data_IF_707500142736
#
_entry.id   IF_707500142736
#
_cell.length_a   1.000
_cell.length_b   1.000
_cell.length_c   1.000
_cell.angle_alpha   90.00
_cell.angle_beta   90.00
_cell.angle_gamma   90.00
#
_symmetry.space_group_name_H-M   'P 1'
#
loop_
_entity.id
_entity.type
_entity.pdbx_description
1 polymer ?
#
# COMPACT_ATOMS: atom_id res chain seq x y z
N UNK A 1 4.28 -30.78 6.85
CA UNK A 1 2.56 -30.58 6.54
C UNK A 1 2.59 -29.05 6.29
N UNK A 2 2.36 -28.87 4.63
CA UNK A 2 2.11 -27.76 4.50
C UNK A 2 0.65 -27.03 4.92
N UNK A 3 0.47 -26.58 6.09
CA UNK A 3 -0.99 -25.72 6.60
C UNK A 3 -1.57 -25.21 4.96
N UNK A 4 -2.71 -25.84 4.49
CA UNK A 4 -3.30 -24.83 3.44
C UNK A 4 -4.26 -24.04 4.09
N UNK A 5 -3.81 -22.98 4.76
CA UNK A 5 -4.68 -21.62 5.26
C UNK A 5 -5.45 -21.03 3.67
N UNK A 6 -6.78 -21.74 3.62
CA UNK A 6 -7.14 -21.20 2.71
C UNK A 6 -7.60 -19.51 2.81
N UNK A 7 -6.97 -19.21 2.00
CA UNK A 7 -7.12 -17.75 1.79
C UNK A 7 -8.76 -17.07 1.19
N UNK A 8 -8.85 -16.41 2.85
CA UNK A 8 -10.06 -16.24 2.15
C UNK A 8 -10.14 -14.33 2.11
N UNK A 9 -9.99 -14.57 0.47
CA UNK A 9 -10.36 -13.00 0.00
C UNK A 9 -11.63 -12.59 -0.10
N UNK A 10 -12.01 -11.60 0.69
CA UNK A 10 -13.24 -10.89 0.73
C UNK A 10 -13.73 -10.29 -0.57
N UNK A 11 -14.85 -11.01 -1.04
CA UNK A 11 -15.07 -10.30 -2.12
C UNK A 11 -15.80 -8.75 -2.16
N UNK A 12 -15.07 -7.70 -3.52
CA UNK A 12 -15.69 -6.90 -3.88
C UNK A 12 -16.52 -6.78 -4.85
N UNK A 13 -17.80 -6.48 -5.49
CA UNK A 13 -18.57 -6.57 -6.81
C UNK A 13 -18.47 -5.08 -6.70
N UNK A 14 -19.11 -4.33 -5.95
CA UNK A 14 -19.83 -2.85 -6.47
C UNK A 14 -18.57 -1.85 -6.16
N UNK A 15 -18.62 -0.95 -6.73
CA UNK A 15 -17.48 0.30 -6.76
C UNK A 15 -18.07 1.05 -5.39
N UNK A 16 -18.95 1.05 -5.20
CA UNK A 16 -20.17 1.60 -3.72
C UNK A 16 -19.74 1.05 -2.66
N UNK A 17 -18.77 0.20 -2.51
CA UNK A 17 -18.33 -0.92 -1.33
C UNK A 17 -17.56 0.53 -0.52
N UNK A 18 -17.93 0.13 1.23
CA UNK A 18 -17.86 0.81 1.75
C UNK A 18 -16.09 1.09 1.79
N UNK A 19 -14.98 0.45 1.60
CA UNK A 19 -13.50 -0.27 1.73
C UNK A 19 -13.20 0.73 0.90
N UNK A 20 -13.60 0.84 -0.95
CA UNK A 20 -13.59 1.16 -1.72
C UNK A 20 -13.60 2.50 -1.45
N UNK A 21 -14.78 3.04 -0.93
CA UNK A 21 -14.65 4.58 -0.96
C UNK A 21 -14.11 5.05 0.08
N UNK A 22 -13.39 4.56 0.93
CA UNK A 22 -12.36 4.70 2.16
C UNK A 22 -10.90 4.71 1.68
N UNK A 23 -10.90 3.66 0.48
CA UNK A 23 -9.60 3.43 -0.44
C UNK A 23 -9.22 5.05 -1.05
N UNK A 24 -10.36 5.24 -1.60
CA UNK A 24 -10.18 6.45 -2.53
C UNK A 24 -10.14 7.52 -1.64
N UNK A 25 -10.81 8.06 -0.42
CA UNK A 25 -10.62 8.95 0.22
C UNK A 25 -9.46 9.00 0.93
N UNK A 26 -8.92 8.09 1.04
CA UNK A 26 -7.28 8.15 1.23
C UNK A 26 -6.15 8.07 0.36
N UNK A 27 -6.76 7.94 -1.14
CA UNK A 27 -5.59 8.77 -2.23
C UNK A 27 -5.75 10.14 -2.37
N UNK A 28 -6.48 10.70 -2.42
CA UNK A 28 -7.42 11.88 -2.60
C UNK A 28 -7.45 12.74 -1.69
N UNK A 29 -7.04 12.28 -0.52
CA UNK A 29 -7.45 13.52 0.50
C UNK A 29 -6.55 13.55 1.09
N UNK A 30 -5.41 14.62 1.49
CA UNK A 30 -4.03 14.49 2.60
C UNK A 30 -4.82 14.72 3.68
N UNK A 31 -5.82 15.21 4.30
CA UNK A 31 -6.02 15.28 5.63
C UNK A 31 -7.01 13.94 5.69
N UNK A 32 -7.55 13.31 5.22
CA UNK A 32 -7.80 12.20 5.51
C UNK A 32 -6.43 11.12 5.95
N UNK A 33 -5.66 11.20 5.06
CA UNK A 33 -4.50 10.35 5.42
C UNK A 33 -3.76 10.76 6.69
N UNK A 34 -3.63 12.09 7.30
CA UNK A 34 -3.37 12.70 8.45
C UNK A 34 -4.07 12.46 9.57
N UNK A 35 -5.29 12.51 9.35
CA UNK A 35 -6.35 12.09 10.53
C UNK A 35 -6.35 10.69 10.77
N UNK A 36 -6.29 9.69 9.50
CA UNK A 36 -6.57 8.10 9.72
C UNK A 36 -4.66 7.47 10.39
N UNK A 37 -3.84 8.31 10.11
CA UNK A 37 -2.34 7.82 10.29
C UNK A 37 -2.32 6.24 8.84
N UNK A 38 -2.92 6.92 7.92
CA UNK A 38 -3.18 5.71 7.03
C UNK A 38 -2.60 6.30 5.38
N UNK A 39 -1.83 5.52 4.65
CA UNK A 39 -1.92 5.80 3.59
C UNK A 39 -1.83 4.56 2.32
N UNK A 40 -2.10 4.88 1.12
CA UNK A 40 -2.20 4.19 -0.04
C UNK A 40 -1.01 3.71 -0.89
N UNK A 41 -0.85 2.59 -1.11
CA UNK A 41 0.67 2.02 -1.60
C UNK A 41 0.28 1.31 -3.02
N UNK A 42 0.16 1.38 -4.44
CA UNK A 42 -0.02 1.24 -5.70
C UNK A 42 0.75 0.26 -6.17
N UNK A 43 0.72 -0.95 -6.76
CA UNK A 43 2.18 -1.91 -7.21
C UNK A 43 2.82 -2.62 -6.43
N UNK A 44 3.12 -3.78 -6.56
CA UNK A 44 4.01 -4.82 -5.94
C UNK A 44 4.86 -4.42 -5.59
N UNK A 45 5.85 -3.66 -6.43
CA UNK A 45 7.44 -3.39 -6.45
C UNK A 45 7.25 -2.51 -4.82
N UNK A 46 6.12 -1.76 -4.98
CA UNK A 46 6.31 -0.26 -4.05
C UNK A 46 5.64 -0.93 -3.01
N UNK A 47 4.64 -2.05 -2.47
CA UNK A 47 4.47 -2.63 -1.66
C UNK A 47 5.95 -3.66 -0.74
N UNK A 48 6.48 -4.24 -1.44
CA UNK A 48 7.61 -4.77 -1.26
C UNK A 48 8.41 -3.52 -0.54
N UNK A 49 8.76 -2.56 -1.29
CA UNK A 49 9.82 -1.54 -0.54
C UNK A 49 8.89 -1.52 0.77
N UNK A 50 8.10 -1.11 0.70
CA UNK A 50 7.55 -0.67 2.22
C UNK A 50 7.89 -1.80 3.34
N UNK A 51 7.45 -3.30 2.46
CA UNK A 51 7.74 -4.25 3.81
C UNK A 51 8.74 -4.14 4.07
N UNK A 52 10.52 -3.68 3.37
CA UNK A 52 11.89 -3.77 3.58
C UNK A 52 11.61 -2.58 4.86
N UNK A 53 10.62 -1.32 4.41
CA UNK A 53 10.76 -0.41 5.13
C UNK A 53 9.94 -1.00 6.30
N UNK A 54 9.27 -1.88 6.90
CA UNK A 54 9.23 -2.05 7.96
C UNK A 54 7.68 -1.30 8.58
N UNK A 55 7.17 -1.26 7.12
CA UNK A 55 5.62 -0.89 7.31
C UNK A 55 4.61 -1.85 7.62
N UNK A 56 3.04 -1.79 8.62
CA UNK A 56 2.44 -2.14 8.72
C UNK A 56 0.99 -2.39 8.38
N UNK A 57 0.90 -3.13 7.68
CA UNK A 57 -0.33 -3.34 6.65
C UNK A 57 -1.64 -3.97 7.04
N UNK A 58 -2.64 -3.17 7.01
CA UNK A 58 -3.92 -3.07 7.28
C UNK A 58 -4.68 -3.71 6.57
N UNK A 59 -4.80 -3.25 4.99
CA UNK A 59 -5.66 -3.88 3.82
C UNK A 59 -4.93 -4.02 2.78
N UNK A 60 -5.20 -5.49 1.83
CA UNK A 60 -4.56 -5.27 0.85
C UNK A 60 -6.02 -5.94 0.05
N UNK A 61 -6.23 -5.47 -1.39
CA UNK A 61 -7.24 -5.43 -2.71
C UNK A 61 -6.59 -5.59 -3.90
N UNK A 62 -6.84 -6.29 -4.03
CA UNK A 62 -6.35 -7.55 -5.26
C UNK A 62 -7.34 -6.98 -6.68
N UNK A 63 -6.87 -7.20 -7.65
CA UNK A 63 -7.91 -7.67 -9.14
C UNK A 63 -8.44 -8.60 -8.89
N UNK A 64 -9.74 -8.72 -9.38
CA UNK A 64 -10.06 -10.16 -9.97
C UNK A 64 -9.66 -11.00 -10.86
N UNK A 65 -9.54 -12.07 -10.56
CA UNK A 65 -8.29 -13.19 -11.41
C UNK A 65 -6.53 -12.95 -11.54
N UNK A 66 -6.45 -11.73 -10.73
CA UNK A 66 -4.85 -11.52 -10.72
C UNK A 66 -4.73 -12.60 -9.02
N UNK A 67 -3.30 -12.77 -9.47
CA UNK A 67 -2.19 -13.12 -7.97
C UNK A 67 -0.81 -12.62 -7.99
N UNK A 68 -0.79 -12.13 -6.60
CA UNK A 68 0.48 -11.41 -6.63
C UNK A 68 2.10 -12.85 -7.46
N UNK A 69 2.66 -12.14 -7.22
CA UNK A 69 3.66 -12.81 -8.30
C UNK A 69 5.28 -13.04 -6.98
N UNK A 70 5.33 -12.10 -6.33
CA UNK A 70 6.13 -11.53 -5.21
C UNK A 70 6.19 -12.46 -3.80
N UNK A 71 6.65 -13.53 -3.46
CA UNK A 71 6.51 -14.34 -2.28
C UNK A 71 6.23 -13.67 -0.82
N UNK A 72 6.67 -12.30 -0.87
CA UNK A 72 6.57 -11.65 0.20
C UNK A 72 5.29 -11.21 0.21
N UNK A 73 4.88 -10.37 -0.88
CA UNK A 73 2.93 -9.93 -0.90
C UNK A 73 2.36 -10.60 -0.90
N UNK A 74 2.66 -12.32 -1.39
CA UNK A 74 1.70 -13.24 -1.05
C UNK A 74 1.78 -14.03 0.44
N UNK A 75 2.71 -13.71 0.96
CA UNK A 75 2.85 -13.74 2.53
C UNK A 75 2.02 -13.18 3.64
N UNK A 76 1.95 -11.42 3.17
CA UNK A 76 1.07 -10.52 3.10
C UNK A 76 -0.47 -10.83 3.37
N UNK A 77 -0.72 -11.68 2.54
CA UNK A 77 -2.28 -11.77 2.28
C UNK A 77 -3.05 -12.84 2.87
N UNK A 78 -1.99 -13.81 3.99
CA UNK A 78 -2.13 -14.11 4.83
C UNK A 78 -2.21 -13.44 6.15
N UNK A 79 -1.82 -12.46 6.58
CA UNK A 79 -1.36 -12.25 7.60
C UNK A 79 -1.72 -10.48 7.49
N UNK A 80 -2.82 -10.09 6.47
CA UNK A 80 -3.67 -9.09 6.46
C UNK A 80 -4.80 -8.98 5.75
N UNK A 81 -5.80 -8.52 6.02
CA UNK A 81 -7.34 -8.22 5.55
C UNK A 81 -7.56 -8.17 4.04
N UNK A 82 -8.01 -9.45 3.56
CA UNK A 82 -7.60 -9.04 2.06
C UNK A 82 -8.82 -9.05 1.25
N UNK A 83 -8.93 -8.16 0.29
CA UNK A 83 -10.23 -7.93 -0.32
C UNK A 83 -9.98 -8.76 -2.04
N UNK A 84 -10.76 -9.14 -2.52
CA UNK A 84 -10.62 -9.29 -3.88
C UNK A 84 -11.92 -8.97 -4.51
N UNK A 85 -11.60 -7.87 -5.47
CA UNK A 85 -12.30 -6.34 -5.95
C UNK A 85 -12.45 -6.80 -7.29
N UNK A 86 -14.02 -6.60 -8.22
CA UNK A 86 -14.30 -7.30 -9.03
C UNK A 86 -13.75 -6.02 -10.31
N UNK A 87 -13.15 -6.21 -10.96
CA UNK A 87 -12.62 -5.89 -12.47
C UNK A 87 -12.56 -4.41 -12.50
N UNK A 88 -13.69 -3.75 -13.06
CA UNK A 88 -13.91 -2.75 -13.07
C UNK A 88 -14.16 -1.82 -11.97
N UNK A 89 -14.60 -2.19 -11.05
CA UNK A 89 -14.72 -1.43 -9.61
C UNK A 89 -12.88 -1.23 -9.48
N UNK A 90 -11.91 -2.42 -9.33
CA UNK A 90 -10.49 -1.91 -9.14
C UNK A 90 -10.07 -0.70 -10.25
N UNK A 91 -10.01 -0.88 -11.20
CA UNK A 91 -9.75 -0.06 -12.39
C UNK A 91 -10.30 1.22 -11.97
N UNK A 92 -11.27 1.73 -11.61
CA UNK A 92 -12.36 3.05 -11.09
C UNK A 92 -11.05 3.97 -9.92
N UNK A 93 -10.78 2.79 -8.98
CA UNK A 93 -9.52 3.68 -8.08
C UNK A 93 -8.19 3.28 -8.00
N UNK A 94 -7.97 2.46 -8.96
CA UNK A 94 -6.43 2.75 -9.53
C UNK A 94 -6.01 3.70 -10.71
N UNK A 95 -4.49 4.54 -9.85
CA UNK A 95 -4.80 5.73 -10.65
C UNK A 95 -3.31 5.20 -11.68
N UNK A 96 -2.52 4.31 -12.02
CA UNK A 96 -1.28 3.67 -12.83
C UNK A 96 -2.51 2.62 -13.91
N UNK A 97 -3.20 3.59 -14.54
CA UNK A 97 -4.19 2.97 -15.64
C UNK A 97 -3.97 1.38 -16.18
N UNK A 98 -4.31 0.81 -15.10
CA UNK A 98 -4.53 -0.94 -15.18
C UNK A 98 -2.82 -1.63 -14.95
N UNK A 99 -2.49 -1.05 -15.01
CA UNK A 99 -0.76 -1.80 -14.98
C UNK A 99 -0.45 -3.01 -13.95
N UNK A 100 -1.39 -1.95 -12.65
CA UNK A 100 -1.30 -2.73 -11.03
C UNK A 100 -2.42 -3.38 -10.73
N UNK A 101 -1.94 -4.36 -10.32
CA UNK A 101 -3.12 -4.89 -10.17
C UNK A 101 -3.36 -5.48 -8.17
N UNK A 102 -2.74 -4.86 -7.68
CA UNK A 102 -2.84 -4.40 -6.25
C UNK A 102 -2.67 -3.20 -5.83
N UNK A 103 -3.44 -3.14 -4.30
CA UNK A 103 -3.27 -1.98 -3.71
C UNK A 103 -3.52 -2.61 -2.67
N UNK A 104 -2.76 -1.38 -1.63
CA UNK A 104 -2.07 -2.02 -0.28
C UNK A 104 -2.70 -0.43 0.83
N UNK A 105 -3.01 -0.80 2.07
CA UNK A 105 -3.46 0.05 3.24
C UNK A 105 -2.22 -0.14 4.16
N UNK A 106 -1.63 0.84 4.28
CA UNK A 106 -0.40 0.91 5.54
C UNK A 106 -0.34 1.69 6.39
N UNK A 107 -0.09 1.69 7.63
CA UNK A 107 0.26 2.64 8.46
C UNK A 107 1.08 3.51 8.49
N UNK A 108 0.92 5.14 8.65
CA UNK A 108 2.37 6.21 8.52
C UNK A 108 2.84 6.13 9.26
N UNK A 109 4.52 6.37 9.26
CA UNK A 109 5.11 6.34 10.59
C UNK A 109 5.49 7.55 11.12
N UNK A 110 5.80 7.88 11.89
CA UNK A 110 6.76 9.13 12.89
C UNK A 110 8.28 9.24 12.16
N UNK A 111 8.22 10.58 11.48
CA UNK A 111 9.01 11.20 10.89
C UNK A 111 9.93 12.41 11.46
N UNK A 112 9.39 12.36 12.50
CA UNK A 112 10.03 13.35 13.38
C UNK A 112 11.51 13.67 13.60
N UNK A 113 11.98 15.08 13.16
CA UNK A 113 13.30 14.56 13.61
C UNK A 113 14.44 13.93 15.03
N UNK A 114 13.50 14.11 16.22
CA UNK A 114 14.06 13.93 17.38
C UNK A 114 14.11 11.89 17.30
N UNK A 115 13.56 11.43 16.36
CA UNK A 115 12.92 10.01 16.10
C UNK A 115 14.80 9.20 15.35
N UNK A 116 15.07 10.31 14.64
CA UNK A 116 16.35 10.46 13.69
C UNK A 116 17.70 9.56 14.40
N UNK A 117 18.03 8.28 14.40
CA UNK A 117 19.19 7.97 15.04
C UNK A 117 20.25 7.84 13.82
N UNK A 118 20.90 8.46 13.69
CA UNK A 118 22.08 8.77 12.98
C UNK A 118 23.78 7.96 13.22
N UNK A 119 24.36 7.65 12.39
CA UNK A 119 25.83 7.00 12.82
C UNK A 119 26.49 8.22 12.94
N UNK A 120 27.67 7.69 13.77
CA UNK A 120 28.68 9.00 13.62
C UNK A 120 29.53 9.13 12.44
N UNK A 121 29.33 8.54 11.43
CA UNK A 121 29.90 9.09 9.79
C UNK A 121 28.64 9.19 9.22
N UNK A 122 27.86 9.87 9.83
CA UNK A 122 26.12 9.86 8.63
C UNK A 122 27.05 11.04 7.57
N UNK A 123 26.19 10.92 6.35
CA UNK A 123 25.68 11.36 5.38
C UNK A 123 24.72 12.26 4.63
N UNK A 124 23.96 13.24 5.42
CA UNK A 124 22.66 13.76 5.40
C UNK A 124 22.53 14.75 4.17
N UNK A 125 21.58 14.32 3.31
CA UNK A 125 21.25 15.07 2.57
C UNK A 125 20.35 15.80 2.49
N UNK A 126 19.95 17.33 2.92
CA UNK A 126 18.94 17.87 3.00
C UNK A 126 18.05 18.75 0.99
N UNK A 127 17.13 18.15 1.24
CA UNK A 127 16.35 18.67 0.44
C UNK A 127 15.11 19.50 0.59
N UNK A 128 15.26 20.94 -0.27
CA UNK A 128 13.72 21.49 -0.27
C UNK A 128 12.95 21.47 -1.11
N UNK A 129 11.40 21.19 -1.14
CA UNK A 129 10.65 21.47 -1.85
C UNK A 129 10.57 20.74 -3.37
N UNK A 130 10.81 19.27 -3.51
CA UNK A 130 11.25 18.09 -4.73
C UNK A 130 10.18 18.58 -5.03
N UNK A 131 10.09 18.88 -6.39
CA UNK A 131 8.93 18.82 -7.39
C UNK A 131 8.31 17.10 -7.37
N UNK A 132 9.09 16.12 -7.48
CA UNK A 132 8.93 15.04 -8.23
C UNK A 132 9.81 13.96 -6.81
N UNK A 133 9.51 13.40 -5.84
CA UNK A 133 10.25 13.06 -5.07
C UNK A 133 10.60 11.69 -5.72
N UNK A 134 9.92 10.91 -6.72
CA UNK A 134 10.83 10.14 -7.25
C UNK A 134 12.47 10.18 -8.47
N UNK A 135 12.34 11.63 -8.42
CA UNK A 135 13.39 11.83 -8.88
C UNK A 135 14.84 11.87 -7.86
N UNK A 136 14.55 11.71 -6.51
CA UNK A 136 15.64 12.21 -5.43
C UNK A 136 15.94 10.78 -4.88
N UNK A 137 14.90 9.36 -5.69
CA UNK A 137 15.26 7.86 -5.07
C UNK A 137 16.15 7.20 -6.00
N UNK A 138 15.57 8.18 -7.37
CA UNK A 138 17.13 7.89 -8.96
C UNK A 138 18.38 7.65 -8.70
#
# INVERSE_FOLDING_TARGET
MIAHYSLILKPIHSPKNPELKQLRLLFEKARERKKKGLFVIEGEREIKKALLGKYNFTQLFIEEGSTPETPEVQALLNQTTAFQVEKNAFQRISRRSGSEKILAVAETKSHELEHLKLSDQALILVVEAPEKPGNIGA
#
